data_IF_631389425454
#
_entry.id   IF_631389425454
#
_cell.length_a   1.000
_cell.length_b   1.000
_cell.length_c   1.000
_cell.angle_alpha   90.00
_cell.angle_beta   90.00
_cell.angle_gamma   90.00
#
_symmetry.space_group_name_H-M   'P 1'
#
loop_
_entity.id
_entity.type
_entity.pdbx_description
1 polymer ?
#
# COMPACT_ATOMS: atom_id res chain seq x y z
N UNK A 1 -10.96 14.73 -33.81
CA UNK A 1 -9.83 14.06 -32.58
C UNK A 1 -9.86 14.51 -30.97
N UNK A 2 -11.08 14.65 -30.86
CA UNK A 2 -11.64 15.16 -29.07
C UNK A 2 -11.72 13.75 -28.63
N UNK A 3 -12.08 12.54 -29.65
CA UNK A 3 -12.96 11.22 -29.07
C UNK A 3 -11.49 10.28 -28.80
N UNK A 4 -10.47 10.12 -29.42
CA UNK A 4 -9.25 9.71 -29.36
C UNK A 4 -8.96 10.23 -28.03
N UNK A 5 -8.86 11.26 -27.53
CA UNK A 5 -7.71 11.66 -26.59
C UNK A 5 -8.91 11.12 -25.77
N UNK A 6 -10.19 11.25 -25.62
CA UNK A 6 -10.75 10.70 -24.26
C UNK A 6 -11.10 9.23 -23.98
N UNK A 7 -11.07 8.73 -24.85
CA UNK A 7 -10.43 7.49 -25.10
C UNK A 7 -8.98 6.67 -23.84
N UNK A 8 -7.93 7.83 -24.72
CA UNK A 8 -6.89 7.30 -24.19
C UNK A 8 -6.78 7.79 -22.23
N UNK A 9 -7.32 9.11 -22.23
CA UNK A 9 -7.38 9.36 -20.90
C UNK A 9 -8.02 8.36 -20.14
N UNK A 10 -9.38 7.63 -20.24
CA UNK A 10 -9.78 6.55 -19.91
C UNK A 10 -9.57 5.36 -19.55
N UNK A 11 -8.99 5.14 -20.53
CA UNK A 11 -7.55 3.66 -20.32
C UNK A 11 -6.66 4.23 -19.62
N UNK A 12 -6.26 5.60 -19.62
CA UNK A 12 -5.24 5.46 -18.76
C UNK A 12 -5.57 5.92 -17.49
N UNK A 13 -6.96 6.35 -16.92
CA UNK A 13 -7.92 6.43 -15.76
C UNK A 13 -8.16 4.89 -15.50
N UNK A 14 -8.53 4.11 -16.13
CA UNK A 14 -8.76 2.76 -15.66
C UNK A 14 -7.32 1.65 -15.28
N UNK A 15 -6.30 1.93 -15.86
CA UNK A 15 -5.24 1.30 -15.62
C UNK A 15 -4.30 2.11 -13.80
N UNK A 16 -4.26 3.67 -13.84
CA UNK A 16 -4.08 4.36 -12.71
C UNK A 16 -5.16 3.75 -11.46
N UNK A 17 -6.05 3.37 -11.31
CA UNK A 17 -7.05 2.77 -10.64
C UNK A 17 -6.80 1.20 -10.40
N UNK A 18 -6.88 0.34 -11.36
CA UNK A 18 -6.30 -0.95 -11.59
C UNK A 18 -4.77 -1.14 -10.49
N UNK A 19 -3.56 0.04 -10.86
CA UNK A 19 -2.73 -0.53 -10.26
C UNK A 19 -3.08 0.34 -8.45
N UNK A 20 -3.15 1.16 -8.45
CA UNK A 20 -4.08 1.88 -6.80
C UNK A 20 -4.57 0.52 -5.97
N UNK A 21 -5.67 0.01 -6.56
CA UNK A 21 -6.55 -1.58 -6.19
C UNK A 21 -5.17 -2.38 -5.61
N UNK A 22 -4.55 -2.47 -6.56
CA UNK A 22 -3.36 -3.86 -6.69
C UNK A 22 -2.46 -3.32 -5.68
N UNK A 23 -1.83 -2.31 -5.24
CA UNK A 23 -1.11 -1.69 -3.88
C UNK A 23 -1.63 -1.54 -2.72
N UNK A 24 -2.99 -1.83 -2.71
CA UNK A 24 -3.74 -1.23 -1.96
C UNK A 24 -3.69 -3.01 -1.09
N UNK A 25 -4.30 -3.89 -1.98
CA UNK A 25 -4.39 -5.39 -1.77
C UNK A 25 -2.75 -5.56 -1.35
N UNK A 26 -1.83 -5.76 -2.18
CA UNK A 26 -0.40 -6.06 -1.94
C UNK A 26 0.06 -5.26 -0.14
N UNK A 27 -0.36 -4.20 0.29
CA UNK A 27 0.08 -3.39 1.87
C UNK A 27 -0.86 -4.36 2.85
N UNK A 28 -2.00 -4.86 2.24
CA UNK A 28 -3.00 -5.86 3.17
C UNK A 28 -2.38 -7.14 3.28
N UNK A 29 -2.00 -7.72 2.15
CA UNK A 29 -1.38 -8.90 1.97
C UNK A 29 -0.65 -9.35 2.50
N UNK A 30 0.73 -8.49 1.93
CA UNK A 30 1.88 -8.60 2.45
C UNK A 30 2.71 -7.86 3.17
N UNK A 31 2.49 -6.34 2.93
CA UNK A 31 3.04 -5.35 4.36
C UNK A 31 2.45 -5.83 5.26
N UNK A 32 1.38 -6.15 5.98
CA UNK A 32 0.60 -6.36 7.09
C UNK A 32 1.25 -7.45 7.56
N UNK A 33 1.39 -8.37 7.06
CA UNK A 33 2.10 -9.44 8.11
C UNK A 33 3.99 -9.59 8.11
N UNK A 34 4.55 -8.82 6.98
CA UNK A 34 6.02 -8.97 7.55
C UNK A 34 6.04 -7.51 8.28
N UNK A 35 5.03 -6.83 8.73
CA UNK A 35 5.31 -5.80 9.65
C UNK A 35 5.04 -6.33 11.43
N UNK A 36 3.62 -7.06 11.53
CA UNK A 36 3.24 -7.83 12.14
C UNK A 36 3.81 -9.00 12.97
N UNK A 37 4.64 -10.33 12.06
CA UNK A 37 5.44 -11.15 11.87
C UNK A 37 6.90 -11.03 12.01
N UNK A 38 7.12 -9.44 12.36
CA UNK A 38 8.62 -8.73 12.23
C UNK A 38 9.46 -9.80 13.31
N UNK A 39 8.55 -10.42 14.17
CA UNK A 39 9.87 -11.56 15.12
C UNK A 39 10.28 -12.76 14.20
N UNK A 40 10.32 -13.19 13.52
CA UNK A 40 10.52 -13.87 12.48
C UNK A 40 11.88 -13.41 11.85
N UNK A 41 12.14 -11.79 11.70
CA UNK A 41 13.43 -11.34 10.47
C UNK A 41 13.93 -10.63 11.84
N UNK A 42 13.45 -10.05 12.59
CA UNK A 42 14.15 -8.61 13.19
C UNK A 42 14.00 -9.40 14.72
N UNK A 43 14.17 -10.65 15.07
CA UNK A 43 14.03 -10.94 16.28
C UNK A 43 13.72 -10.45 17.33
N UNK A 44 13.06 -11.42 18.14
CA UNK A 44 12.03 -10.53 19.71
C UNK A 44 12.91 -9.97 20.33
N UNK A 45 14.20 -9.48 20.52
CA UNK A 45 14.76 -8.22 21.05
C UNK A 45 14.50 -6.99 21.06
N UNK A 46 14.27 -6.77 19.69
CA UNK A 46 14.66 -5.69 19.14
C UNK A 46 13.12 -4.86 19.07
N UNK A 47 11.90 -5.50 18.77
CA UNK A 47 10.51 -4.77 18.50
C UNK A 47 9.48 -5.44 19.50
N UNK A 48 9.18 -5.09 20.32
CA UNK A 48 7.74 -4.97 21.40
C UNK A 48 6.50 -5.09 20.23
N UNK A 49 5.31 -6.07 20.46
CA UNK A 49 4.11 -5.94 19.90
C UNK A 49 3.59 -4.66 19.44
N UNK A 50 3.79 -3.67 20.29
CA UNK A 50 3.13 -2.52 20.14
C UNK A 50 4.31 -1.53 19.62
N UNK A 51 5.57 -1.42 19.19
CA UNK A 51 6.04 -1.03 18.60
C UNK A 51 5.77 -1.76 16.87
N UNK A 52 5.44 -2.56 16.70
CA UNK A 52 5.15 -3.23 15.40
C UNK A 52 3.77 -2.31 14.91
N UNK A 53 2.79 -2.34 15.63
CA UNK A 53 1.45 -1.76 15.92
C UNK A 53 1.27 -0.31 15.42
N UNK A 54 2.57 0.63 16.00
CA UNK A 54 3.11 2.11 15.42
C UNK A 54 3.91 1.88 14.12
N UNK A 55 4.57 0.56 14.16
CA UNK A 55 5.23 1.16 12.22
C UNK A 55 4.18 0.60 11.33
N UNK A 56 3.49 -0.47 11.58
CA UNK A 56 1.77 -0.14 10.73
C UNK A 56 1.63 0.86 10.67
N UNK A 57 1.17 1.72 11.82
CA UNK A 57 0.28 2.82 11.69
C UNK A 57 0.91 3.61 10.45
N UNK A 58 2.55 3.95 10.96
CA UNK A 58 2.85 4.70 10.03
C UNK A 58 3.11 4.59 8.26
N UNK A 59 2.76 3.47 8.26
CA UNK A 59 2.59 2.36 7.09
C UNK A 59 1.66 2.86 6.17
N UNK A 60 0.54 2.47 7.46
CA UNK A 60 -0.90 2.51 6.24
C UNK A 60 -0.80 4.38 5.96
N UNK A 61 -0.66 5.01 6.96
CA UNK A 61 -0.29 6.65 6.66
C UNK A 61 0.04 6.74 5.56
N UNK A 62 1.17 6.70 4.93
CA UNK A 62 2.17 6.76 3.82
C UNK A 62 1.42 6.18 2.78
N UNK A 63 0.97 5.13 2.92
CA UNK A 63 0.50 4.14 1.69
C UNK A 63 -1.11 4.68 1.47
N UNK A 64 -1.89 5.86 2.62
CA UNK A 64 -3.05 6.29 2.25
C UNK A 64 -2.41 7.57 1.46
N UNK A 65 -1.48 8.35 1.49
CA UNK A 65 -0.92 9.52 0.46
C UNK A 65 -0.69 9.05 -0.15
N UNK A 66 -0.23 7.65 -0.47
CA UNK A 66 -0.05 7.25 -2.04
C UNK A 66 -1.10 6.71 -2.97
N UNK A 67 -2.36 6.71 -2.30
CA UNK A 67 -3.71 6.36 -2.67
C UNK A 67 -4.42 7.92 -2.86
N UNK A 68 -4.56 8.66 -2.19
CA UNK A 68 -5.30 9.62 -1.36
C UNK A 68 -4.46 11.15 -2.39
N UNK A 69 -4.07 10.86 -3.50
CA UNK A 69 -3.31 12.35 -4.26
C UNK A 69 -4.81 13.40 -4.38
#
# INVERSE_FOLDING_TARGET
MKKKIFRVMTMAYIVTLGAILGASIYAGAVVAPTTFHSELLLGKELLSNFQEGLIMTVNFQKLGYAVNF
#
